data_IF_066225110398
#
_entry.id   IF_066225110398
#
_cell.length_a   1.000
_cell.length_b   1.000
_cell.length_c   1.000
_cell.angle_alpha   90.00
_cell.angle_beta   90.00
_cell.angle_gamma   90.00
#
_symmetry.space_group_name_H-M   'P 1'
#
loop_
_entity.id
_entity.type
_entity.pdbx_description
1 polymer ?
#
# COMPACT_ATOMS: atom_id res chain seq x y z
N UNK A 1 -16.61 10.88 13.24
CA UNK A 1 -15.75 11.12 12.13
C UNK A 1 -14.46 10.54 12.32
N UNK A 2 -14.21 9.51 10.89
CA UNK A 2 -12.81 8.70 11.32
C UNK A 2 -11.58 9.78 11.09
N UNK A 3 -10.98 9.46 12.08
CA UNK A 3 -9.32 10.00 12.52
C UNK A 3 -8.95 10.03 11.20
N UNK A 4 -8.47 10.64 9.73
CA UNK A 4 -7.81 10.35 8.44
C UNK A 4 -7.24 11.71 8.90
N UNK A 5 -5.66 10.93 7.94
CA UNK A 5 -4.73 12.07 7.65
C UNK A 5 -4.42 11.40 6.13
N UNK A 6 -3.95 13.06 5.29
CA UNK A 6 -3.62 12.48 4.18
C UNK A 6 -1.78 13.30 3.62
N UNK A 7 -1.05 12.19 3.41
CA UNK A 7 0.33 13.04 3.41
C UNK A 7 0.99 11.89 2.33
N UNK A 8 1.69 12.74 1.70
CA UNK A 8 3.34 11.94 0.82
C UNK A 8 4.27 11.09 1.76
N UNK A 9 5.24 10.43 1.76
CA UNK A 9 6.08 9.77 2.63
C UNK A 9 7.52 9.43 1.81
N UNK A 10 8.37 9.55 1.69
CA UNK A 10 9.61 8.95 1.17
C UNK A 10 9.27 7.22 1.79
N UNK A 11 9.79 6.59 1.04
CA UNK A 11 9.68 5.07 1.03
C UNK A 11 10.98 4.35 0.24
N UNK A 12 11.74 3.62 1.05
CA UNK A 12 12.66 3.11 -0.31
C UNK A 12 12.24 1.41 -0.26
N UNK A 13 12.07 0.90 -1.02
CA UNK A 13 11.40 -0.78 -1.82
C UNK A 13 12.90 -1.52 -2.60
N UNK A 14 12.85 -2.53 -2.12
CA UNK A 14 13.06 -3.57 -3.05
C UNK A 14 12.02 -4.07 -3.75
N UNK A 15 12.34 -5.28 -4.83
CA UNK A 15 11.34 -5.53 -5.39
C UNK A 15 10.52 -6.30 -4.85
N UNK A 16 10.91 -7.32 -3.98
CA UNK A 16 9.88 -8.37 -3.20
C UNK A 16 9.19 -7.22 -2.19
N UNK A 17 9.22 -6.30 -1.56
CA UNK A 17 8.65 -5.55 -0.80
C UNK A 17 7.56 -4.45 -1.88
N UNK A 18 7.77 -4.25 -3.01
CA UNK A 18 6.97 -3.88 -3.95
C UNK A 18 6.21 -4.64 -4.60
N UNK A 19 6.63 -6.07 -4.56
CA UNK A 19 5.98 -7.53 -4.86
C UNK A 19 4.54 -7.35 -3.53
N UNK A 20 5.07 -7.38 -2.62
CA UNK A 20 4.20 -7.54 -1.14
C UNK A 20 3.37 -6.88 -1.07
N UNK A 21 3.72 -4.56 -1.18
CA UNK A 21 3.09 -3.85 -0.98
C UNK A 21 1.81 -4.19 -1.86
N UNK A 22 2.23 -4.69 -2.91
CA UNK A 22 1.17 -4.59 -4.42
C UNK A 22 -0.04 -5.63 -3.81
N UNK A 23 0.33 -6.58 -3.42
CA UNK A 23 -0.20 -7.91 -2.91
C UNK A 23 -1.16 -7.73 -1.96
N UNK A 24 -0.46 -6.70 -0.56
CA UNK A 24 -1.52 -6.41 0.55
C UNK A 24 -2.37 -5.28 -0.18
N UNK A 25 -2.05 -4.24 -0.96
CA UNK A 25 -2.97 -3.40 -1.25
C UNK A 25 -4.56 -4.20 -2.01
N UNK A 26 -4.05 -4.58 -3.03
CA UNK A 26 -4.94 -5.80 -3.99
C UNK A 26 -5.65 -6.60 -2.92
N UNK A 27 -5.00 -7.76 -2.57
CA UNK A 27 -6.04 -8.13 -1.06
C UNK A 27 -7.12 -7.11 -0.22
N UNK A 28 -6.68 -5.75 0.03
CA UNK A 28 -7.59 -5.20 0.67
C UNK A 28 -8.43 -4.51 -0.44
N UNK A 29 -8.19 -4.10 -1.75
CA UNK A 29 -8.85 -3.86 -2.78
C UNK A 29 -10.41 -4.90 -2.94
N UNK A 30 -9.45 -6.26 -3.45
CA UNK A 30 -10.36 -7.25 -3.45
C UNK A 30 -11.53 -7.55 -2.38
N UNK A 31 -10.82 -7.83 -1.21
CA UNK A 31 -11.49 -8.86 -0.21
C UNK A 31 -11.71 -7.40 0.92
N UNK A 32 -11.62 -6.21 0.46
CA UNK A 32 -11.61 -5.27 1.68
C UNK A 32 -13.43 -4.73 0.75
N UNK A 33 -12.85 -4.46 -0.22
CA UNK A 33 -13.98 -3.34 -0.91
C UNK A 33 -14.93 -4.35 -1.84
N UNK A 34 -14.28 -4.86 -2.69
CA UNK A 34 -15.19 -5.42 -3.69
C UNK A 34 -15.83 -6.88 -3.38
N UNK A 35 -15.37 -7.66 -3.02
CA UNK A 35 -15.88 -9.34 -2.50
C UNK A 35 -15.64 -9.20 -1.12
N UNK A 36 -16.12 -8.48 0.10
CA UNK A 36 -15.89 -8.68 1.36
C UNK A 36 -15.20 -9.95 2.18
N UNK A 37 -14.00 -10.17 2.41
CA UNK A 37 -13.30 -11.50 2.66
C UNK A 37 -12.32 -11.25 3.82
N UNK A 38 -13.04 -11.49 5.03
CA UNK A 38 -12.17 -10.89 5.87
C UNK A 38 -10.94 -11.62 6.32
N UNK A 39 -11.43 -13.61 6.31
CA UNK A 39 -10.39 -14.28 6.41
C UNK A 39 -8.70 -14.49 4.97
N UNK A 40 -9.76 -14.06 4.12
CA UNK A 40 -8.77 -14.47 2.76
C UNK A 40 -7.54 -12.73 3.03
N UNK A 41 -8.32 -11.70 3.35
CA UNK A 41 -7.42 -10.48 3.31
C UNK A 41 -6.91 -10.67 4.92
N UNK A 42 -6.98 -11.28 5.91
CA UNK A 42 -5.89 -11.35 6.93
C UNK A 42 -5.08 -12.38 6.65
N UNK A 43 -5.00 -13.53 5.58
CA UNK A 43 -4.10 -14.25 5.15
C UNK A 43 -3.27 -13.51 4.18
N UNK A 44 -3.85 -12.85 3.30
CA UNK A 44 -2.86 -12.16 2.19
C UNK A 44 -2.08 -11.08 3.01
N UNK A 45 -2.91 -10.26 3.82
CA UNK A 45 -1.78 -9.49 4.71
C UNK A 45 -1.10 -9.65 5.72
N UNK A 46 -1.23 -11.05 6.00
CA UNK A 46 -0.54 -11.90 6.88
C UNK A 46 0.60 -12.13 6.28
N UNK A 47 0.57 -12.81 4.92
CA UNK A 47 1.75 -12.94 3.84
C UNK A 47 2.55 -11.60 3.85
N UNK A 48 1.84 -10.63 3.91
CA UNK A 48 2.53 -9.44 3.71
C UNK A 48 3.27 -8.85 4.64
N UNK A 49 3.29 -9.12 5.55
CA UNK A 49 3.51 -9.11 7.52
C UNK A 49 4.77 -8.19 7.11
N UNK A 50 6.01 -8.30 7.05
CA UNK A 50 7.52 -7.12 7.15
C UNK A 50 7.63 -6.37 6.30
N UNK A 51 6.10 -5.69 5.36
CA UNK A 51 5.89 -4.44 4.99
C UNK A 51 4.77 -3.66 5.32
N UNK A 52 3.82 -4.45 6.18
CA UNK A 52 3.04 -3.75 7.02
C UNK A 52 3.86 -2.74 7.94
N UNK A 53 5.12 -2.70 8.60
CA UNK A 53 5.69 -1.10 8.61
C UNK A 53 5.45 -0.28 7.98
N UNK A 54 5.31 -0.81 6.56
CA UNK A 54 5.40 0.21 5.49
C UNK A 54 4.15 0.62 5.20
N UNK A 55 2.78 -0.01 5.44
CA UNK A 55 1.58 0.17 4.72
C UNK A 55 0.66 0.00 5.92
N UNK A 56 0.79 -0.01 7.08
CA UNK A 56 -0.05 -0.27 8.41
C UNK A 56 0.47 0.20 9.82
N UNK A 57 -0.24 0.20 10.56
CA UNK A 57 0.34 0.45 12.06
C UNK A 57 -0.18 -0.42 12.65
N UNK A 58 -1.34 -1.29 11.90
CA UNK A 58 -2.25 -2.32 12.91
C UNK A 58 -0.73 -3.20 12.98
N UNK A 59 -1.03 -3.97 14.15
CA UNK A 59 -0.05 -4.97 14.23
C UNK A 59 -0.14 -6.48 14.13
N UNK A 60 -1.50 -6.83 13.84
CA UNK A 60 -2.02 -7.94 13.12
C UNK A 60 -2.62 -7.95 12.09
N UNK A 61 -2.95 -9.05 10.92
CA UNK A 61 -3.63 -9.30 9.79
C UNK A 61 -5.50 -9.42 10.15
N UNK A 62 -5.30 -10.03 11.12
CA UNK A 62 -6.98 -9.83 11.55
C UNK A 62 -7.23 -8.73 11.97
N UNK A 63 -6.69 -7.62 13.08
CA UNK A 63 -6.54 -6.30 13.33
C UNK A 63 -6.76 -5.45 11.78
N UNK A 64 -5.76 -5.35 10.69
CA UNK A 64 -6.34 -5.01 9.70
C UNK A 64 -6.94 -5.39 9.14
N UNK A 65 -8.13 -6.76 8.87
CA UNK A 65 -8.95 -7.10 8.23
C UNK A 65 -10.61 -6.53 8.94
N UNK A 66 -10.74 -6.24 10.46
CA UNK A 66 -11.44 -6.21 11.24
C UNK A 66 -11.73 -4.32 11.11
N UNK A 67 -10.35 -3.39 11.02
CA UNK A 67 -10.41 -2.15 10.89
C UNK A 67 -10.50 -1.73 9.53
N UNK A 68 -10.42 -2.17 8.59
CA UNK A 68 -11.15 -2.17 7.16
C UNK A 68 -12.30 -2.53 7.13
N UNK A 69 -12.78 -3.37 7.82
CA UNK A 69 -14.39 -3.30 8.01
C UNK A 69 -14.74 -2.30 8.80
N UNK A 70 -14.28 -1.99 9.68
CA UNK A 70 -14.95 -0.44 10.72
C UNK A 70 -14.46 0.57 9.72
N UNK A 71 -13.52 0.97 9.37
CA UNK A 71 -13.45 2.13 8.23
C UNK A 71 -14.83 1.95 7.22
N UNK A 72 -14.78 1.11 6.42
CA UNK A 72 -15.91 0.89 5.44
C UNK A 72 -17.53 0.92 6.02
N UNK A 73 -17.70 0.53 7.27
CA UNK A 73 -18.84 0.73 7.95
C UNK A 73 -18.86 2.26 8.40
N UNK A 74 -18.21 2.86 8.52
CA UNK A 74 -18.30 4.46 8.81
C UNK A 74 -18.25 5.36 7.44
N UNK A 75 -17.94 5.24 6.21
CA UNK A 75 -17.85 6.32 5.16
C UNK A 75 -19.35 5.54 4.51
N UNK A 76 -19.84 7.00 3.89
CA UNK A 76 -21.04 7.05 3.24
C UNK A 76 -20.53 6.31 1.93
N UNK A 77 -21.58 6.00 1.11
CA UNK A 77 -21.48 5.51 -0.48
C UNK A 77 -20.82 6.17 -1.72
N UNK A 78 -20.71 7.67 -1.18
CA UNK A 78 -19.42 8.11 -2.35
C UNK A 78 -18.20 8.43 -1.62
N UNK A 79 -18.21 8.17 -0.48
CA UNK A 79 -16.38 8.35 0.07
C UNK A 79 -15.84 6.87 0.24
N UNK A 80 -16.99 5.66 0.16
CA UNK A 80 -16.46 4.42 -0.16
C UNK A 80 -16.03 4.41 -1.55
N UNK A 81 -16.75 4.71 -2.87
CA UNK A 81 -16.43 4.63 -3.65
C UNK A 81 -15.14 5.82 -4.33
N UNK A 82 -15.08 6.88 -3.94
CA UNK A 82 -13.88 7.72 -3.66
C UNK A 82 -12.45 6.98 -2.99
N UNK A 83 -12.28 6.28 -1.81
CA UNK A 83 -11.65 5.61 -1.76
C UNK A 83 -11.06 4.53 -2.22
N UNK A 84 -12.20 3.43 -2.60
CA UNK A 84 -12.25 2.62 -3.72
C UNK A 84 -10.81 3.23 -4.81
N UNK A 85 -11.64 4.21 -5.24
CA UNK A 85 -10.83 4.78 -7.13
C UNK A 85 -9.66 5.09 -6.37
N UNK A 86 -9.09 5.60 -4.83
CA UNK A 86 -7.82 6.16 -4.50
C UNK A 86 -6.93 4.93 -4.77
N UNK A 87 -7.53 3.71 -3.61
CA UNK A 87 -6.82 2.44 -3.63
C UNK A 87 -6.62 1.61 -5.03
N UNK A 88 -7.10 1.59 -5.88
CA UNK A 88 -7.03 1.25 -7.03
C UNK A 88 -6.06 1.96 -7.80
N UNK A 89 -5.86 3.15 -7.75
CA UNK A 89 -4.81 4.19 -7.91
C UNK A 89 -3.98 3.48 -7.59
N UNK A 90 -3.69 3.29 -6.05
CA UNK A 90 -2.35 3.40 -5.60
C UNK A 90 -1.86 1.63 -5.97
N UNK A 91 -2.57 0.79 -6.00
CA UNK A 91 -2.35 -0.61 -6.35
C UNK A 91 -1.78 -0.60 -7.28
N UNK A 92 -2.08 0.16 -8.79
CA UNK A 92 -1.34 0.36 -10.29
C UNK A 92 -0.59 1.15 -10.55
N UNK A 93 -0.26 1.97 -9.41
CA UNK A 93 1.18 2.87 -9.10
C UNK A 93 2.17 1.53 -8.71
N UNK A 94 2.15 0.35 -7.53
CA UNK A 94 3.14 -0.69 -7.26
C UNK A 94 3.59 -1.12 -8.63
N UNK A 95 1.95 -1.48 -9.23
CA UNK A 95 2.62 -2.41 -10.23
C UNK A 95 3.46 -1.71 -11.30
N UNK A 96 3.40 -0.43 -11.38
CA UNK A 96 4.53 0.50 -12.29
C UNK A 96 5.58 0.14 -11.72
N UNK A 97 5.93 0.50 -10.76
CA UNK A 97 7.33 0.63 -9.45
C UNK A 97 7.97 -0.64 -10.24
N UNK A 98 7.01 -2.12 -9.79
CA UNK A 98 7.35 -3.54 -9.80
C UNK A 98 8.46 -3.80 -11.03
N UNK A 99 7.23 -3.16 -12.09
CA UNK A 99 7.41 -3.63 -13.66
C UNK A 99 8.89 -2.64 -13.73
N UNK A 100 9.26 -1.52 -13.32
CA UNK A 100 10.49 -1.02 -13.43
C UNK A 100 11.43 -1.40 -12.64
N UNK A 101 11.07 -1.98 -11.71
CA UNK A 101 12.55 -2.86 -11.02
C UNK A 101 12.62 -4.43 -11.61
N UNK A 102 11.84 -4.89 -11.98
CA UNK A 102 11.96 -6.03 -12.80
C UNK A 102 12.73 -5.88 -13.97
N UNK A 103 12.49 -4.65 -15.11
CA UNK A 103 13.10 -4.74 -16.49
C UNK A 103 14.48 -3.88 -16.59
N UNK A 104 14.56 -3.05 -15.01
CA UNK A 104 16.09 -2.39 -14.75
C UNK A 104 16.67 -3.48 -13.34
N UNK A 105 17.19 -4.64 -14.16
CA UNK A 105 17.69 -5.64 -13.33
C UNK A 105 19.23 -5.10 -12.31
N UNK A 106 19.42 -4.02 -12.78
CA UNK A 106 20.30 -3.58 -12.11
C UNK A 106 20.74 -2.50 -11.20
N UNK A 107 19.28 -2.30 -10.57
CA UNK A 107 18.65 -1.76 -9.25
C UNK A 107 18.53 -2.72 -7.96
N UNK A 108 18.52 -2.32 -7.22
CA UNK A 108 17.92 -3.21 -6.08
C UNK A 108 17.04 -2.53 -5.10
N UNK A 109 17.07 -1.32 -4.96
CA UNK A 109 15.77 -0.67 -4.31
C UNK A 109 15.61 0.83 -5.11
N UNK A 110 14.50 1.31 -5.14
CA UNK A 110 13.41 2.34 -5.02
C UNK A 110 13.00 3.00 -4.11
N UNK A 111 13.63 4.86 -4.15
CA UNK A 111 13.11 5.29 -3.39
C UNK A 111 12.00 6.31 -4.06
N UNK A 112 10.57 5.95 -3.57
CA UNK A 112 9.55 6.62 -4.09
C UNK A 112 8.59 7.63 -2.81
N UNK A 113 8.12 8.89 -3.22
CA UNK A 113 7.33 9.55 -2.25
C UNK A 113 6.20 9.16 -3.03
N UNK A 114 5.96 7.98 -1.85
CA UNK A 114 4.26 7.89 -2.07
C UNK A 114 2.83 8.36 -0.99
N UNK A 115 1.98 8.72 -1.96
CA UNK A 115 0.55 9.57 -1.37
C UNK A 115 -0.01 8.59 -0.43
N UNK A 116 -0.13 8.55 0.93
CA UNK A 116 -1.05 7.53 1.55
C UNK A 116 -2.48 8.63 2.51
N UNK A 117 -3.28 7.94 2.40
CA UNK A 117 -4.25 8.26 3.12
C UNK A 117 -4.69 7.57 4.48
N UNK A 118 -4.25 7.91 5.94
CA UNK A 118 -4.20 7.08 7.17
C UNK A 118 -5.40 6.97 7.62
N UNK A 119 -6.09 5.90 8.31
CA UNK A 119 -7.14 5.97 9.31
C UNK A 119 -6.14 5.77 10.50
N UNK A 120 -6.07 7.29 11.65
CA UNK A 120 -5.06 6.55 12.14
C UNK A 120 -5.85 5.63 13.90
N UNK A 121 -7.03 5.76 13.60
CA UNK A 121 -7.37 5.47 14.57
C UNK A 121 -7.86 3.76 14.63
N UNK A 122 -7.97 3.11 13.14
CA UNK A 122 -7.74 1.78 13.02
C UNK A 122 -5.92 1.05 12.66
N UNK A 123 -5.12 2.22 12.71
CA UNK A 123 -4.03 2.20 12.22
C UNK A 123 -3.86 1.40 10.83
N UNK A 124 -4.54 2.16 9.76
CA UNK A 124 -4.42 1.25 8.36
C UNK A 124 -3.74 2.88 7.52
N UNK A 125 -3.34 2.15 6.69
CA UNK A 125 -3.15 3.71 5.76
C UNK A 125 -2.72 2.79 4.28
N UNK A 126 -3.33 3.36 3.50
CA UNK A 126 -3.78 2.98 1.61
C UNK A 126 -2.74 4.10 1.09
N UNK A 127 -1.96 3.42 -0.27
CA UNK A 127 -1.55 4.17 -0.91
C UNK A 127 -2.46 4.85 -2.21
N UNK A 128 -2.59 5.98 -2.53
CA UNK A 128 -4.06 6.49 -2.95
C UNK A 128 -4.21 7.16 -3.91
N UNK A 129 -2.56 7.27 -4.99
CA UNK A 129 -1.90 8.04 -5.63
C UNK A 129 -0.28 7.86 -6.37
N UNK A 130 -0.62 8.57 -7.11
CA UNK A 130 0.58 8.54 -7.87
C UNK A 130 1.94 8.50 -7.31
N UNK A 131 3.17 7.76 -7.48
CA UNK A 131 4.44 7.94 -6.77
C UNK A 131 5.43 8.80 -7.83
N UNK A 132 6.19 9.75 -7.07
CA UNK A 132 7.00 10.35 -7.15
C UNK A 132 8.53 9.38 -6.99
N UNK A 133 9.26 8.47 -8.45
CA UNK A 133 10.18 7.75 -8.32
C UNK A 133 11.40 9.20 -7.84
N UNK A 134 12.47 8.79 -6.91
CA UNK A 134 13.21 10.19 -6.39
C UNK A 134 14.47 9.69 -6.64
N UNK A 135 14.64 8.08 -6.33
CA UNK A 135 16.30 7.86 -6.57
C UNK A 135 16.68 6.52 -6.86
N UNK A 136 17.12 5.90 -7.63
CA UNK A 136 17.05 4.38 -7.61
C UNK A 136 18.34 3.86 -6.77
N UNK A 137 18.64 2.66 -6.30
CA UNK A 137 20.18 2.25 -5.41
C UNK A 137 20.58 0.77 -6.86
N UNK A 138 21.64 1.10 -7.35
CA UNK A 138 22.54 0.27 -8.14
C UNK A 138 23.04 -1.28 -7.30
N UNK A 139 22.62 -2.39 -7.49
CA UNK A 139 23.14 -3.21 -7.02
C UNK A 139 24.65 -3.80 -6.23
N UNK A 140 25.27 -2.96 -7.17
CA UNK A 140 27.02 -2.81 -7.14
C UNK A 140 27.52 -1.02 -6.79
N UNK A 141 26.75 -0.19 -7.10
CA UNK A 141 26.91 0.78 -6.49
C UNK A 141 26.12 1.65 -5.67
N UNK A 142 26.04 3.14 -5.90
CA UNK A 142 25.55 3.69 -5.13
C UNK A 142 24.03 3.97 -5.84
N UNK A 143 23.54 5.40 -4.81
CA UNK A 143 22.41 6.13 -5.47
C UNK A 143 22.41 7.10 -6.61
N UNK A 144 21.39 6.96 -7.78
CA UNK A 144 21.17 7.51 -8.61
C UNK A 144 20.15 8.15 -8.53
N UNK A 145 19.75 9.48 -8.84
CA UNK A 145 19.21 10.45 -8.81
C UNK A 145 17.96 10.20 -10.06
N UNK A 146 16.79 10.27 -9.89
CA UNK A 146 16.03 10.14 -11.27
C UNK A 146 15.61 11.52 -11.60
#
# INVERSE_FOLDING_TARGET
MAFTKEYARKVILSLDEVRKAKQAQTAMYEHGFKKPNGDKLAQIVGASATILGLVFIASTSVGVAAGIAGILALLAPNEKAALESMINTGYKELDKIETFLETNTKYSHVEVNLPFIEYERQGIRFVTGKGVVTRVKAKNGGWVIM
#
